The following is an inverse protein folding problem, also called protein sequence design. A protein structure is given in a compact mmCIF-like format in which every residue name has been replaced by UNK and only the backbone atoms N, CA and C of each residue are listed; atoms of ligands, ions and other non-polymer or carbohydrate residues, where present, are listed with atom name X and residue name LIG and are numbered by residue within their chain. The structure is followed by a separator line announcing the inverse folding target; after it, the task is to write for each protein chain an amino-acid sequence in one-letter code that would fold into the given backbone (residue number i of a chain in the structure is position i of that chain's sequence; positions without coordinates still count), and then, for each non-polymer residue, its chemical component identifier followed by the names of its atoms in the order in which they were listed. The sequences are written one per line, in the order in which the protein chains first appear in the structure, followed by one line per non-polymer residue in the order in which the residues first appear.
data_IF_297866754260
#
_entry.id   IF_297866754260
#
_cell.length_a   1.000
_cell.length_b   1.000
_cell.length_c   1.000
_cell.angle_alpha   90.00
_cell.angle_beta   90.00
_cell.angle_gamma   90.00
#
_symmetry.space_group_name_H-M   'P 1'
#
loop_
_entity.id
_entity.type
_entity.pdbx_description
1 polymer ?
#
# COMPACT_ATOMS: atom_id res chain seq x y z
N UNK A 1 -18.94 -5.59 -2.20
CA UNK A 1 -18.11 -5.07 -3.84
C UNK A 1 -17.64 -3.78 -2.98
N UNK A 2 -16.40 -3.36 -2.66
CA UNK A 2 -15.62 -1.93 -2.66
C UNK A 2 -16.19 -1.32 -3.82
N UNK A 3 -17.10 -0.14 -3.62
CA UNK A 3 -17.11 1.08 -4.53
C UNK A 3 -16.11 1.37 -5.48
N UNK A 4 -16.55 1.54 -6.67
CA UNK A 4 -15.26 2.09 -7.67
C UNK A 4 -15.14 3.37 -7.34
N UNK A 5 -13.82 3.51 -7.53
CA UNK A 5 -12.95 5.24 -7.18
C UNK A 5 -12.14 5.06 -8.43
N UNK A 6 -11.46 6.69 -8.48
CA UNK A 6 -10.60 7.32 -9.82
C UNK A 6 -9.62 5.90 -9.71
N UNK A 7 -9.32 5.08 -8.90
CA UNK A 7 -7.94 3.92 -9.00
C UNK A 7 -8.51 3.01 -9.46
N UNK A 8 -9.52 2.56 -9.61
CA UNK A 8 -10.12 1.25 -10.23
C UNK A 8 -10.97 1.19 -11.53
N UNK A 9 -10.42 0.02 -12.43
CA UNK A 9 -11.16 -0.21 -13.78
C UNK A 9 -12.87 -0.04 -13.05
N UNK A 10 -13.81 0.83 -14.06
CA UNK A 10 -15.10 1.11 -13.69
C UNK A 10 -15.76 -0.77 -14.06
N UNK A 11 -16.86 -1.21 -13.07
CA UNK A 11 -17.46 -1.94 -13.58
C UNK A 11 -16.58 -2.83 -13.15
N UNK A 12 -15.36 -3.22 -12.45
CA UNK A 12 -14.48 -4.69 -12.46
C UNK A 12 -14.80 -4.98 -10.65
N UNK A 13 -15.51 -4.49 -10.10
CA UNK A 13 -15.91 -4.16 -8.44
C UNK A 13 -14.65 -4.47 -7.82
N UNK A 14 -14.12 -3.45 -8.16
CA UNK A 14 -12.84 -2.43 -7.41
C UNK A 14 -11.27 -3.35 -7.54
N UNK A 15 -11.22 -3.69 -9.00
CA UNK A 15 -9.98 -3.80 -9.60
C UNK A 15 -8.79 -2.58 -10.02
N UNK A 16 -7.83 -2.56 -9.22
CA UNK A 16 -6.94 -1.23 -9.50
C UNK A 16 -6.81 -0.78 -10.74
N UNK A 17 -6.37 -0.24 -11.65
CA UNK A 17 -5.87 0.05 -12.80
C UNK A 17 -4.42 0.03 -12.55
N UNK A 18 -3.78 -0.73 -13.62
CA UNK A 18 -2.90 -1.42 -13.80
C UNK A 18 -1.97 -0.93 -14.90
N UNK A 19 -0.43 -0.87 -15.12
CA UNK A 19 0.19 -0.92 -16.51
C UNK A 19 -0.15 -2.10 -17.57
N UNK A 20 -0.74 -3.23 -17.02
CA UNK A 20 -1.42 -4.53 -17.68
C UNK A 20 -2.67 -4.83 -17.67
N UNK A 21 -3.28 -3.86 -17.86
CA UNK A 21 -4.79 -3.88 -18.06
C UNK A 21 -4.90 -5.30 -17.71
N UNK A 22 -5.10 -5.60 -16.08
CA UNK A 22 -5.29 -6.99 -15.58
C UNK A 22 -6.74 -6.63 -14.67
N UNK A 23 -7.87 -7.26 -15.06
CA UNK A 23 -9.12 -6.70 -14.51
C UNK A 23 -9.49 -8.03 -13.78
N UNK A 24 -8.75 -9.00 -13.20
CA UNK A 24 -9.41 -10.06 -12.60
C UNK A 24 -8.16 -9.83 -11.40
N UNK A 25 -8.93 -9.74 -10.11
CA UNK A 25 -8.42 -9.70 -8.91
C UNK A 25 -7.15 -10.67 -8.26
N UNK A 26 -8.15 -12.25 -8.46
CA UNK A 26 -6.99 -13.14 -8.00
C UNK A 26 -5.49 -13.18 -8.94
N UNK A 27 -5.62 -12.75 -10.03
CA UNK A 27 -4.59 -12.49 -11.41
C UNK A 27 -3.46 -11.42 -10.56
N UNK A 28 -4.21 -10.56 -10.50
CA UNK A 28 -4.13 -8.89 -9.93
C UNK A 28 -2.55 -9.30 -8.97
N UNK A 29 -3.31 -9.92 -7.96
CA UNK A 29 -2.82 -10.28 -6.59
C UNK A 29 -1.07 -11.09 -7.09
N UNK A 30 -1.44 -12.11 -7.75
CA UNK A 30 -0.64 -13.18 -8.49
C UNK A 30 0.96 -12.11 -9.11
N UNK A 31 0.62 -11.33 -9.82
CA UNK A 31 1.22 -10.04 -10.20
C UNK A 31 2.13 -9.94 -9.31
N UNK A 32 1.19 -8.79 -8.66
CA UNK A 32 2.02 -7.96 -7.56
C UNK A 32 2.84 -8.35 -6.55
N UNK A 33 2.27 -9.88 -6.04
CA UNK A 33 3.20 -10.39 -4.88
C UNK A 33 4.56 -11.10 -6.08
N UNK A 34 4.38 -11.30 -7.21
CA UNK A 34 5.57 -12.23 -8.13
C UNK A 34 6.58 -10.74 -8.08
N UNK A 35 6.05 -9.67 -8.25
CA UNK A 35 7.14 -8.33 -8.84
C UNK A 35 7.63 -7.93 -7.54
N UNK A 36 6.76 -7.70 -6.22
CA UNK A 36 7.09 -7.26 -5.13
C UNK A 36 8.08 -8.37 -4.24
N UNK A 37 7.90 -9.77 -4.23
CA UNK A 37 9.31 -10.29 -4.08
C UNK A 37 10.83 -10.08 -4.76
N UNK A 38 10.23 -10.21 -6.36
CA UNK A 38 11.83 -9.83 -6.75
C UNK A 38 13.01 -8.45 -6.58
N UNK A 39 11.65 -7.68 -6.21
CA UNK A 39 11.96 -6.39 -5.58
C UNK A 39 12.64 -5.92 -4.32
N UNK A 40 11.99 -6.74 -3.75
CA UNK A 40 12.06 -7.02 -2.31
C UNK A 40 13.97 -7.78 -2.09
N UNK A 41 13.82 -9.08 -2.80
CA UNK A 41 15.27 -9.37 -2.71
C UNK A 41 15.99 -8.49 -3.15
N UNK A 42 16.18 -7.62 -4.30
CA UNK A 42 16.88 -6.46 -4.71
C UNK A 42 17.34 -5.63 -4.01
N UNK A 43 16.36 -5.18 -3.39
CA UNK A 43 16.75 -4.12 -1.98
C UNK A 43 17.28 -4.71 -1.22
N UNK A 44 17.24 -5.71 -0.44
CA UNK A 44 17.99 -6.57 0.72
C UNK A 44 19.41 -6.35 0.78
N UNK A 45 20.04 -6.16 -0.35
CA UNK A 45 21.59 -6.61 -0.72
C UNK A 45 22.02 -5.10 -1.19
N UNK A 46 21.24 -3.69 -0.66
CA UNK A 46 21.52 -2.37 -0.83
C UNK A 46 22.35 -1.75 0.24
N UNK A 47 22.85 -1.34 0.17
CA UNK A 47 23.00 -0.16 1.39
C UNK A 47 21.71 -0.04 2.12
N UNK A 48 21.93 -0.02 3.70
CA UNK A 48 20.51 0.64 3.99
C UNK A 48 20.43 2.32 4.05
N UNK A 49 19.79 2.56 3.93
CA UNK A 49 19.17 4.16 3.93
C UNK A 49 19.50 4.84 5.58
N UNK A 50 19.77 5.89 5.36
CA UNK A 50 20.62 6.96 6.51
C UNK A 50 19.47 7.57 7.31
N UNK A 51 18.20 7.40 6.41
CA UNK A 51 16.74 8.71 6.78
C UNK A 51 15.66 7.26 6.86
N UNK A 52 14.80 7.54 7.96
CA UNK A 52 13.60 6.65 7.79
C UNK A 52 12.27 7.92 7.87
N UNK A 53 11.24 8.08 6.85
CA UNK A 53 10.77 9.05 6.65
C UNK A 53 9.60 8.49 5.91
N UNK A 54 8.11 8.96 5.56
CA UNK A 54 7.47 8.95 4.87
C UNK A 54 7.79 8.72 3.29
N UNK A 55 9.00 9.74 3.07
CA UNK A 55 9.39 9.90 1.78
C UNK A 55 10.06 8.65 1.26
N UNK A 56 11.18 8.01 2.11
CA UNK A 56 11.74 6.54 2.13
C UNK A 56 10.54 5.89 2.29
N UNK A 57 9.58 5.23 2.86
CA UNK A 57 7.99 4.54 2.91
C UNK A 57 7.25 4.83 1.02
N UNK A 58 7.51 5.98 0.70
CA UNK A 58 6.62 6.09 -0.66
C UNK A 58 7.58 5.71 -1.69
N UNK A 59 9.08 5.77 -1.52
CA UNK A 59 10.49 5.44 -2.18
C UNK A 59 10.08 4.04 -2.33
N UNK A 60 10.03 2.97 -1.49
CA UNK A 60 10.12 1.78 -1.09
C UNK A 60 8.72 1.09 -1.92
N UNK A 61 7.86 1.86 -1.44
CA UNK A 61 6.46 1.50 -2.17
C UNK A 61 6.67 1.91 -4.25
N UNK A 62 6.98 2.45 -4.77
CA UNK A 62 7.41 3.36 -5.76
C UNK A 62 7.75 1.60 -6.30
N UNK A 63 9.58 1.48 -5.82
CA UNK A 63 10.10 0.21 -6.39
C UNK A 63 9.45 -1.20 -5.87
N UNK A 64 8.55 -0.85 -5.04
CA UNK A 64 8.20 -2.47 -5.29
C UNK A 64 6.94 -3.21 -6.35
N UNK A 65 6.52 -1.78 -6.66
CA UNK A 65 5.29 -1.36 -7.19
C UNK A 65 5.00 -1.18 -8.86
N UNK A 66 5.95 0.11 -9.26
CA UNK A 66 6.09 1.11 -10.47
C UNK A 66 5.68 -0.16 -11.36
N UNK A 67 6.45 -1.00 -11.55
CA UNK A 67 5.78 -1.90 -12.83
C UNK A 67 4.71 -2.63 -13.25
N UNK A 68 4.05 -2.43 -11.88
CA UNK A 68 1.96 -2.84 -11.91
C UNK A 68 1.76 -1.62 -11.84
N UNK A 69 1.61 -1.11 -10.70
CA UNK A 69 0.83 0.43 -10.60
C UNK A 69 1.32 1.73 -11.14
N UNK A 70 0.07 2.29 -11.67
CA UNK A 70 0.65 3.80 -12.45
C UNK A 70 0.62 5.00 -10.92
N UNK A 71 0.28 4.34 -10.25
CA UNK A 71 -0.04 5.86 -8.77
C UNK A 71 1.56 4.98 -7.92
N UNK A 72 2.48 4.08 -8.25
CA UNK A 72 3.38 3.44 -7.11
C UNK A 72 4.04 4.75 -6.11
N UNK A 73 3.77 4.78 -5.25
CA UNK A 73 4.83 6.19 -4.31
C UNK A 73 4.13 7.08 -4.14
N UNK A 74 3.08 7.44 -5.23
CA UNK A 74 1.89 8.31 -4.43
C UNK A 74 0.96 8.40 -3.48
N UNK A 75 0.55 9.28 -2.78
CA UNK A 75 0.02 9.29 -1.89
C UNK A 75 -1.52 9.11 -2.32
N UNK A 76 -2.28 8.92 -1.78
CA UNK A 76 -3.85 8.18 -1.82
C UNK A 76 -4.54 10.01 -1.43
N UNK A 77 -5.31 10.09 -2.59
CA UNK A 77 -6.48 11.25 -2.51
C UNK A 77 -7.66 10.88 -2.20
N UNK A 78 -7.94 9.80 -2.05
CA UNK A 78 -9.51 9.03 -1.63
C UNK A 78 -9.37 8.44 -0.28
N UNK A 79 -10.25 8.25 0.12
CA UNK A 79 -10.93 7.81 1.54
C UNK A 79 -10.16 6.17 1.33
N UNK A 80 -9.98 5.74 2.59
CA UNK A 80 -9.56 3.83 2.59
C UNK A 80 -10.33 3.20 3.73
N UNK A 81 -10.78 2.67 4.20
CA UNK A 81 -10.70 1.13 5.77
C UNK A 81 -10.20 0.13 5.52
N UNK A 82 -9.78 -0.26 6.40
CA UNK A 82 -9.44 -1.71 6.80
C UNK A 82 -10.46 -2.25 6.39
N UNK A 83 -10.59 -3.62 5.14
CA UNK A 83 -10.87 -4.30 4.74
C UNK A 83 -12.23 -5.32 5.15
N UNK A 84 -13.36 -4.88 5.79
CA UNK A 84 -13.93 -6.40 6.20
C UNK A 84 -14.00 -5.94 7.85
N UNK A 85 -13.30 -4.66 8.06
CA UNK A 85 -13.63 -4.34 9.38
C UNK A 85 -14.47 -2.70 9.70
N UNK A 86 -14.35 -2.33 9.03
CA UNK A 86 -15.20 -0.68 8.71
C UNK A 86 -14.49 0.47 9.56
N UNK A 87 -12.66 0.03 9.81
CA UNK A 87 -12.23 0.61 10.58
C UNK A 87 -11.48 1.87 9.48
N UNK A 88 -12.07 3.08 9.81
CA UNK A 88 -11.45 3.85 8.88
C UNK A 88 -9.44 4.36 8.94
N UNK A 89 -9.13 4.53 7.85
CA UNK A 89 -7.60 5.04 7.55
C UNK A 89 -7.63 6.32 7.65
N UNK A 90 -6.38 7.34 7.73
CA UNK A 90 -6.30 8.61 7.61
C UNK A 90 -7.12 9.10 6.83
N UNK A 91 -8.08 10.44 6.77
CA UNK A 91 -8.31 11.17 5.37
C UNK A 91 -7.54 11.65 4.85
N UNK A 92 -7.84 11.76 3.22
CA UNK A 92 -6.44 12.09 2.70
C UNK A 92 -5.87 13.53 2.63
N UNK A 93 -6.96 14.55 3.00
CA UNK A 93 -6.26 15.74 3.55
C UNK A 93 -5.53 15.71 4.67
N UNK A 94 -5.53 14.94 5.98
CA UNK A 94 -4.82 15.17 6.70
C UNK A 94 -3.33 14.14 7.02
N UNK A 95 -2.80 13.34 5.77
CA UNK A 95 -1.86 12.40 5.44
C UNK A 95 -0.41 13.26 5.53
N UNK A 96 -0.67 14.61 4.52
CA UNK A 96 0.80 14.98 4.82
C UNK A 96 1.46 15.68 5.80
N UNK A 97 -0.07 16.14 6.89
CA UNK A 97 0.28 16.53 8.45
C UNK A 97 0.62 15.64 9.37
N UNK A 98 0.15 14.25 9.02
CA UNK A 98 0.30 13.13 10.19
C UNK A 98 1.94 12.55 9.92
N UNK A 99 1.84 12.21 8.50
CA UNK A 99 3.19 12.12 7.63
C UNK A 99 4.41 12.86 8.32
N UNK A 100 4.55 13.83 8.51
CA UNK A 100 5.22 14.83 9.23
C UNK A 100 5.17 14.83 10.93
N UNK A 101 4.01 14.62 11.39
CA UNK A 101 4.18 13.88 12.40
C UNK A 101 5.50 12.62 13.10
N UNK A 102 4.24 11.64 12.25
CA UNK A 102 5.37 10.42 12.34
C UNK A 102 6.78 10.51 11.78
N UNK A 103 7.12 11.52 10.56
CA UNK A 103 8.67 11.67 11.03
C UNK A 103 9.45 12.34 11.59
N UNK A 104 8.69 13.37 12.64
CA UNK A 104 9.08 14.31 13.74
C UNK A 104 9.34 13.05 14.72
N UNK A 105 8.40 11.96 15.03
CA UNK A 105 9.12 11.62 16.01
C UNK A 105 10.14 10.12 15.60
N UNK A 106 10.30 9.74 14.26
CA UNK A 106 11.11 8.80 14.44
C UNK A 106 12.53 9.39 14.34
N UNK A 107 12.67 11.00 13.88
CA UNK A 107 13.78 11.63 14.54
C UNK A 107 14.33 11.71 15.86
N UNK A 108 12.67 12.09 16.75
CA UNK A 108 13.02 12.25 18.15
C UNK A 108 13.83 10.77 18.73
N UNK A 109 12.87 9.82 18.40
CA UNK A 109 13.53 8.53 18.67
C UNK A 109 15.00 8.06 18.07
N UNK A 110 15.72 9.07 17.32
CA UNK A 110 17.09 9.04 16.70
C UNK A 110 17.24 7.71 15.55
N UNK A 111 15.62 7.03 14.97
CA UNK A 111 15.48 6.37 14.08
C UNK A 111 15.71 4.51 14.95
N UNK A 112 15.48 5.07 16.38
CA UNK A 112 14.92 3.26 17.04
C UNK A 112 16.41 3.09 17.73
N UNK A 113 17.71 4.10 16.83
CA UNK A 113 18.77 3.40 16.93
C UNK A 113 19.51 3.15 18.78
N UNK A 114 20.67 2.85 18.89
CA UNK A 114 20.89 2.34 20.54
C UNK A 114 19.85 2.38 21.91
N UNK A 115 18.76 1.69 21.49
CA UNK A 115 17.84 1.64 22.44
C UNK A 115 18.27 0.10 22.92
N UNK A 116 17.84 -0.73 24.04
CA UNK A 116 17.53 -2.08 24.12
C UNK A 116 16.46 -2.25 24.17
N UNK A 117 16.71 -3.92 24.07
CA UNK A 117 15.92 -4.59 23.14
C UNK A 117 14.04 -4.15 23.66
N UNK A 118 13.48 -4.19 24.38
CA UNK A 118 12.33 -4.00 24.95
C UNK A 118 12.00 -2.53 24.46
N UNK A 119 12.39 -1.61 24.72
CA UNK A 119 12.68 -0.09 24.27
C UNK A 119 12.48 -0.15 22.97
N UNK A 120 13.22 -0.89 21.97
CA UNK A 120 13.33 -1.10 20.65
C UNK A 120 12.27 -1.50 19.86
N UNK A 121 11.35 -2.55 20.45
CA UNK A 121 10.25 -3.61 20.29
C UNK A 121 9.08 -2.59 20.68
N UNK A 122 9.04 -1.90 21.56
CA UNK A 122 7.75 -1.04 22.64
C UNK A 122 7.38 0.26 21.31
N UNK A 123 8.82 0.59 20.73
CA UNK A 123 8.92 1.94 19.66
C UNK A 123 8.87 1.04 18.48
N UNK A 124 9.16 0.49 18.01
CA UNK A 124 9.00 -0.45 16.66
C UNK A 124 7.86 -0.42 16.53
N UNK A 125 6.60 -0.85 17.33
CA UNK A 125 5.22 -1.00 17.45
C UNK A 125 4.58 0.14 16.89
N UNK A 126 5.00 0.91 18.12
CA UNK A 126 4.27 3.02 18.12
C UNK A 126 4.45 2.97 16.39
N UNK A 127 5.70 3.40 16.19
CA UNK A 127 5.74 3.51 15.01
C UNK A 127 5.19 2.57 13.45
N UNK A 128 5.09 1.40 13.92
CA UNK A 128 4.59 0.30 12.52
C UNK A 128 2.59 1.04 13.27
N UNK A 129 2.32 1.37 14.00
CA UNK A 129 0.61 1.29 14.71
C UNK A 129 0.48 2.43 13.80
N UNK A 130 1.28 3.82 13.76
CA UNK A 130 1.41 5.38 13.36
C UNK A 130 1.23 5.46 11.34
N UNK A 131 2.42 4.32 10.95
CA UNK A 131 2.66 3.96 9.93
C UNK A 131 0.89 3.15 9.01
N UNK A 132 0.41 2.64 9.92
CA UNK A 132 -0.53 1.57 9.89
C UNK A 132 -1.92 2.66 9.95
N UNK A 133 -2.16 3.44 10.56
CA UNK A 133 -3.10 4.10 11.12
C UNK A 133 -2.86 5.59 9.90
N UNK A 134 -2.15 6.02 9.49
CA UNK A 134 -2.14 6.69 8.32
C UNK A 134 -2.12 6.30 6.39
N UNK A 135 -2.11 4.73 6.42
CA UNK A 135 -2.21 4.06 5.41
C UNK A 135 -2.26 5.44 4.28
N UNK A 136 -0.66 5.59 3.84
CA UNK A 136 -0.63 6.55 2.93
C UNK A 136 -0.73 6.30 1.42
N UNK A 137 -1.01 5.22 0.99
CA UNK A 137 -0.85 4.51 -0.22
C UNK A 137 -2.30 3.81 -0.40
N UNK A 138 -2.91 4.22 -1.78
CA UNK A 138 -3.90 3.02 -2.71
C UNK A 138 -4.33 1.85 -2.31
N UNK A 139 -2.96 0.84 -2.09
CA UNK A 139 -2.85 -0.48 -1.83
C UNK A 139 -1.05 -0.40 -1.86
N UNK A 140 -0.65 -1.57 -1.34
CA UNK A 140 0.67 -1.56 -1.00
C UNK A 140 1.29 -1.85 0.27
N UNK A 141 0.44 -0.32 1.24
CA UNK A 141 0.88 -0.56 2.47
C UNK A 141 1.37 -1.58 3.44
N UNK A 142 0.47 -2.57 3.18
CA UNK A 142 1.36 -3.81 4.75
C UNK A 142 2.86 -4.30 3.96
N UNK A 143 2.75 -4.45 2.62
CA UNK A 143 4.13 -5.20 2.24
C UNK A 143 4.90 -4.01 1.81
N UNK A 144 4.92 -2.62 1.79
CA UNK A 144 5.84 -1.42 1.49
C UNK A 144 6.25 -0.67 3.65
N UNK A 145 5.13 -1.21 4.05
CA UNK A 145 5.43 -0.88 5.82
C UNK A 145 6.43 -2.19 5.98
N UNK A 146 6.25 -3.41 5.73
CA UNK A 146 7.31 -4.55 6.13
C UNK A 146 8.67 -4.26 5.57
N UNK A 147 9.11 -3.82 4.41
CA UNK A 147 10.19 -3.21 4.01
C UNK A 147 11.28 -1.98 5.06
N UNK A 148 9.92 -1.03 5.41
CA UNK A 148 10.65 0.01 6.15
C UNK A 148 10.90 -0.25 7.43
N UNK A 149 9.58 -1.07 7.64
CA UNK A 149 10.33 -1.58 9.58
C UNK A 149 11.18 -2.50 8.98
N UNK A 150 11.56 -3.39 8.23
CA UNK A 150 13.01 -4.42 7.95
C UNK A 150 13.86 -3.37 8.17
N UNK A 151 14.09 -2.44 7.14
CA UNK A 151 15.30 -1.80 7.17
C UNK A 151 15.64 -1.14 8.17
N UNK A 152 14.55 -0.44 9.06
CA UNK A 152 14.42 0.26 10.05
C UNK A 152 15.57 -0.70 11.24
N UNK A 153 14.79 -1.71 11.63
CA UNK A 153 15.18 -2.65 12.99
C UNK A 153 16.95 -3.16 12.09
N UNK A 154 17.09 -3.36 11.14
CA UNK A 154 18.36 -3.52 10.57
C UNK A 154 19.24 -2.39 10.79
N UNK A 155 18.73 -1.16 10.83
CA UNK A 155 19.94 -0.12 10.86
C UNK A 155 19.58 0.46 12.29
N UNK A 156 18.98 0.04 13.04
CA UNK A 156 18.83 -0.01 14.80
C UNK A 156 20.00 -1.10 15.20
N UNK A 157 20.32 -2.84 14.85
CA UNK A 157 21.46 -3.60 14.96
C UNK A 157 20.15 -4.59 15.40
N UNK A 158 18.77 -4.50 14.99
CA UNK A 158 17.90 -5.83 15.25
C UNK A 158 17.35 -6.34 14.17
N UNK A 159 17.00 -7.26 13.49
CA UNK A 159 16.29 -8.17 12.74
C UNK A 159 14.77 -8.63 12.84
N UNK A 160 14.04 -8.90 12.33
CA UNK A 160 12.58 -9.50 12.48
C UNK A 160 12.96 -10.81 11.75
N UNK A 161 12.40 -11.70 12.30
CA UNK A 161 12.32 -12.88 12.14
C UNK A 161 10.95 -13.25 11.48
N UNK A 162 11.07 -13.10 10.18
CA UNK A 162 9.87 -12.99 9.41
C UNK A 162 9.11 -14.04 9.14
N UNK A 163 10.05 -15.41 9.53
CA UNK A 163 9.65 -16.67 9.23
C UNK A 163 8.92 -17.30 10.41
N UNK A 164 9.24 -16.87 11.43
CA UNK A 164 8.21 -16.91 12.78
C UNK A 164 6.68 -15.25 12.50
N UNK A 165 6.42 -15.26 11.49
CA UNK A 165 5.47 -14.27 11.22
C UNK A 165 4.14 -14.83 10.54
N UNK A 166 3.26 -14.69 11.66
CA UNK A 166 1.46 -15.04 10.94
C UNK A 166 1.53 -13.89 10.37
N UNK A 167 0.83 -13.65 9.62
CA UNK A 167 0.32 -12.39 8.41
C UNK A 167 -1.18 -11.95 8.63
N UNK A 168 -1.37 -13.01 9.35
CA UNK A 168 -3.20 -12.77 9.61
C UNK A 168 -2.68 -12.50 10.72
N UNK A 169 -2.07 -12.89 11.56
CA UNK A 169 -2.09 -12.69 13.46
C UNK A 169 -1.60 -10.86 13.12
N UNK A 170 -0.63 -11.28 12.17
CA UNK A 170 0.47 -9.73 12.32
C UNK A 170 -0.79 -8.83 11.86
N UNK A 171 -1.60 -8.78 11.03
CA UNK A 171 -2.65 -8.24 10.25
C UNK A 171 -3.63 -7.48 11.08
N UNK A 172 -4.33 -8.68 11.98
CA UNK A 172 -4.93 -8.25 13.21
C UNK A 172 -4.12 -7.34 14.30
N UNK A 173 -3.46 -7.25 14.74
CA UNK A 173 -2.52 -7.09 15.85
C UNK A 173 -2.02 -5.67 15.43
N UNK A 174 -2.28 -5.21 13.79
CA UNK A 174 -1.71 -3.59 13.25
C UNK A 174 -3.25 -3.21 13.67
N UNK A 175 -3.79 -4.05 13.18
CA UNK A 175 -5.63 -2.78 13.10
C UNK A 175 -6.00 -3.03 14.21
N UNK A 176 -5.41 -3.61 15.35
CA UNK A 176 -5.83 -3.22 16.94
C UNK A 176 -5.20 -2.14 17.35
N UNK A 177 -3.66 -2.06 17.06
CA UNK A 177 -3.24 -0.66 17.24
C UNK A 177 -3.63 0.68 17.13
N UNK A 178 -4.28 0.50 15.48
CA UNK A 178 -5.01 1.75 14.92
C UNK A 178 -6.17 2.08 15.89
N UNK A 179 -7.03 1.18 16.20
CA UNK A 179 -8.17 0.63 17.04
C UNK A 179 -8.26 1.41 18.60
N UNK A 180 -7.34 0.92 19.06
CA UNK A 180 -7.33 1.22 20.55
C UNK A 180 -6.07 1.18 20.71
N UNK A 181 -5.05 0.22 20.70
CA UNK A 181 -3.58 0.03 21.43
C UNK A 181 -2.42 -1.00 20.81
N UNK A 182 -1.85 -0.34 20.97
CA UNK A 182 -0.35 -0.57 19.99
C UNK A 182 0.16 -1.85 20.91
N UNK A 183 -0.23 -2.39 22.14
CA UNK A 183 -0.40 -3.29 23.39
C UNK A 183 0.46 -4.44 22.43
N UNK A 184 -1.05 -4.97 21.84
CA UNK A 184 -0.85 -6.69 21.29
C UNK A 184 0.44 -6.60 20.31
N UNK A 185 0.46 -5.72 19.29
CA UNK A 185 1.86 -5.59 18.47
C UNK A 185 3.15 -5.88 19.05
N UNK A 186 3.19 -4.80 20.46
CA UNK A 186 4.77 -5.32 21.22
C UNK A 186 4.97 -6.64 21.47
N UNK A 187 3.45 -7.25 21.97
CA UNK A 187 3.70 -8.19 23.19
C UNK A 187 4.04 -9.49 21.41
N UNK A 188 3.12 -9.26 20.16
CA UNK A 188 3.51 -10.33 19.35
C UNK A 188 4.28 -10.02 18.96
N UNK A 189 5.59 -8.90 18.83
CA UNK A 189 6.86 -8.37 17.81
C UNK A 189 8.31 -9.24 19.22
N UNK A 190 7.77 -8.82 20.18
CA UNK A 190 8.84 -9.16 21.37
C UNK A 190 9.82 -10.74 21.29
N UNK A 191 9.04 -11.65 21.06
CA UNK A 191 9.77 -12.56 20.53
C UNK A 191 10.21 -13.26 19.05
N UNK A 192 9.71 -12.09 18.12
CA UNK A 192 10.19 -11.88 16.30
C UNK A 192 11.21 -11.18 16.40
N UNK A 193 11.76 -10.07 17.44
CA UNK A 193 12.86 -9.37 17.24
C UNK A 193 14.04 -9.66 17.94
N UNK A 194 14.99 -9.82 17.31
CA UNK A 194 16.29 -10.27 17.69
C UNK A 194 17.36 -9.61 17.27
N UNK A 195 18.01 -9.35 18.56
CA UNK A 195 19.39 -8.71 18.50
C UNK A 195 20.41 -9.27 16.84
N UNK A 196 20.76 -7.87 16.00
CA UNK A 196 21.27 -8.32 15.10
C UNK A 196 23.01 -7.79 14.70
N UNK A 197 23.89 -8.60 14.83
CA UNK A 197 24.97 -8.38 14.69
C UNK A 197 25.49 -7.78 13.33
N UNK A 198 26.31 -6.88 13.28
CA UNK A 198 26.75 -6.15 11.69
C UNK A 198 27.41 -7.50 11.21
N UNK A 199 27.92 -8.21 11.34
CA UNK A 199 28.54 -9.60 11.31
C UNK A 199 27.55 -10.53 10.44
N UNK A 200 26.05 -10.83 11.07
CA UNK A 200 25.72 -11.42 10.47
C UNK A 200 24.87 -10.70 8.98
N UNK A 201 24.79 -9.33 8.77
CA UNK A 201 24.73 -9.24 7.16
C UNK A 201 25.51 -9.93 6.09
N UNK A 202 26.44 -10.69 6.49
CA UNK A 202 26.84 -11.58 5.14
C UNK A 202 26.35 -13.06 4.92
N UNK A 203 26.18 -13.45 6.23
CA UNK A 203 25.33 -14.95 5.85
C UNK A 203 24.22 -14.76 5.33
N UNK A 204 23.18 -13.92 5.10
CA UNK A 204 22.30 -13.58 3.95
C UNK A 204 22.38 -13.41 2.73
N UNK A 205 23.36 -13.65 1.96
CA UNK A 205 24.16 -13.39 0.66
C UNK A 205 23.68 -14.14 -0.12
N UNK A 206 23.45 -15.22 -0.22
CA UNK A 206 22.98 -16.79 -1.22
C UNK A 206 21.89 -17.86 -1.03
N UNK A 207 21.12 -17.14 -1.59
CA UNK A 207 19.89 -17.82 -2.53
C UNK A 207 18.82 -16.95 -3.47
N UNK A 208 18.91 -16.73 -4.36
CA UNK A 208 18.31 -16.29 -5.39
C UNK A 208 19.43 -15.48 -6.53
N UNK A 209 20.15 -16.39 -7.25
CA UNK A 209 21.28 -15.75 -8.16
C UNK A 209 20.14 -15.65 -9.58
N UNK A 210 20.21 -14.45 -10.32
CA UNK A 210 20.58 -14.08 -11.90
C UNK A 210 19.22 -13.59 -12.49
N UNK A 211 17.79 -14.23 -11.93
CA UNK A 211 16.83 -13.24 -13.00
C UNK A 211 16.04 -12.76 -12.09
N UNK A 212 15.67 -11.82 -13.05
CA UNK A 212 14.84 -10.41 -12.88
C UNK A 212 13.15 -11.17 -13.30
N UNK A 213 12.56 -10.49 -12.60
CA UNK A 213 10.97 -10.96 -12.65
C UNK A 213 10.64 -11.34 -13.93
N UNK A 214 10.58 -10.68 -15.05
CA UNK A 214 10.38 -10.84 -16.36
C UNK A 214 11.46 -12.10 -16.81
N UNK A 215 12.51 -12.86 -16.18
CA UNK A 215 13.18 -13.78 -16.30
C UNK A 215 13.07 -14.94 -15.73
N UNK A 216 11.86 -14.92 -14.80
CA UNK A 216 11.88 -15.91 -14.36
C UNK A 216 10.43 -16.70 -15.13
N UNK A 217 10.46 -18.17 -14.68
CA UNK A 217 9.13 -18.75 -15.52
C UNK A 217 7.64 -18.17 -15.36
N UNK A 218 7.70 -17.52 -14.14
CA UNK A 218 6.41 -16.88 -13.48
C UNK A 218 6.31 -15.75 -14.21
N UNK A 219 7.11 -14.64 -14.81
CA UNK A 219 6.81 -13.40 -15.19
C UNK A 219 6.86 -13.31 -16.91
N UNK A 220 7.57 -15.06 -17.14
CA UNK A 220 7.54 -15.49 -18.66
C UNK A 220 6.14 -15.99 -19.08
N UNK A 221 5.76 -16.34 -18.29
CA UNK A 221 3.79 -16.64 -18.40
C UNK A 221 3.20 -15.14 -17.91
N UNK A 222 3.28 -14.33 -17.58
CA UNK A 222 2.92 -12.93 -16.73
C UNK A 222 2.87 -12.53 -18.05
N UNK A 223 4.01 -12.50 -19.24
CA UNK A 223 4.12 -11.54 -20.45
C UNK A 223 3.23 -12.26 -21.80
N UNK A 224 2.79 -13.16 -21.83
CA UNK A 224 2.29 -13.61 -22.75
C UNK A 224 0.75 -13.43 -22.10
N UNK A 225 0.43 -13.26 -20.88
CA UNK A 225 -0.51 -12.30 -20.68
C UNK A 225 -1.05 -11.49 -20.84
N UNK A 226 -0.61 -10.92 -20.20
CA UNK A 226 -0.39 -9.35 -20.82
C UNK A 226 -0.54 -9.13 -21.90
N UNK A 227 -0.04 -9.86 -23.07
CA UNK A 227 0.14 -9.26 -24.64
C UNK A 227 -1.35 -9.73 -25.16
N UNK A 228 -2.20 -11.20 -24.08
CA UNK A 228 -3.59 -11.20 -24.73
C UNK A 228 -4.32 -10.30 -24.35
N UNK A 229 -4.30 -9.25 -23.26
CA UNK A 229 -5.20 -8.82 -22.38
C UNK A 229 -4.79 -7.51 -23.35
N UNK A 230 -3.61 -6.63 -23.93
CA UNK A 230 -3.50 -5.42 -24.77
C UNK A 230 -3.97 -5.43 -25.75
N UNK A 231 -4.20 -7.04 -26.58
CA UNK A 231 -5.02 -6.88 -27.75
C UNK A 231 -6.30 -7.09 -27.48
N UNK A 232 -6.66 -8.30 -26.20
CA UNK A 232 -8.46 -7.94 -25.91
C UNK A 232 -8.93 -6.59 -25.65
N UNK A 233 -8.38 -5.73 -24.88
CA UNK A 233 -8.70 -4.47 -24.22
C UNK A 233 -8.10 -3.01 -24.63
N UNK A 234 -7.60 -3.14 -25.46
CA UNK A 234 -6.73 -1.93 -25.98
C UNK A 234 -7.15 -0.77 -25.05
N UNK A 235 -6.14 -0.38 -23.81
CA UNK A 235 -6.08 1.27 -23.35
C UNK A 235 -4.46 1.50 -22.69
N UNK A 236 -4.80 3.10 -22.20
CA UNK A 236 -3.66 3.58 -21.80
C UNK A 236 -3.83 3.81 -20.40
N UNK A 237 -3.48 2.71 -19.29
CA UNK A 237 -3.47 2.71 -17.74
C UNK A 237 -3.19 4.58 -17.06
N UNK A 238 -2.73 4.94 -17.19
CA UNK A 238 -2.53 6.31 -17.35
C UNK A 238 -3.63 7.75 -17.42
N UNK A 239 -4.18 6.98 -18.56
CA UNK A 239 -5.36 8.13 -18.90
C UNK A 239 -6.79 7.54 -17.90
N UNK A 240 -6.61 6.18 -17.50
CA UNK A 240 -8.27 5.73 -16.89
C UNK A 240 -7.97 6.62 -15.54
N UNK A 241 -6.78 6.71 -14.97
CA UNK A 241 -6.83 7.70 -13.32
C UNK A 241 -7.19 8.79 -13.36
N UNK A 242 -6.86 9.80 -15.05
CA UNK A 242 -7.23 10.96 -14.90
C UNK A 242 -8.71 11.27 -15.13
N UNK A 243 -8.67 12.19 -14.01
CA UNK A 243 -10.06 12.59 -14.23
C UNK A 243 -10.78 13.38 -15.11
N UNK A 244 -12.31 12.98 -15.83
CA UNK A 244 -12.88 13.04 -16.48
C UNK A 244 -12.24 14.33 -17.25
N UNK A 245 -11.59 14.47 -18.52
CA UNK A 245 -11.55 16.13 -18.94
C UNK A 245 -13.00 17.05 -18.59
N UNK A 246 -13.34 17.78 -17.94
CA UNK A 246 -14.54 18.59 -17.70
C UNK A 246 -15.00 19.12 -19.10
N UNK A 247 -15.54 18.38 -19.95
CA UNK A 247 -16.58 18.55 -21.40
C UNK A 247 -17.87 17.66 -21.22
N UNK A 248 -17.85 16.10 -20.40
CA UNK A 248 -19.01 15.63 -20.41
C UNK A 248 -20.11 16.28 -19.11
N UNK A 249 -20.17 17.48 -18.97
CA UNK A 249 -21.27 17.80 -18.34
C UNK A 249 -22.55 18.63 -19.06
N UNK A 250 -22.93 18.30 -20.43
CA UNK A 250 -23.91 19.45 -20.71
C UNK A 250 -24.02 18.38 -21.48
N UNK A 251 -24.98 17.30 -20.75
CA UNK A 251 -26.02 16.34 -22.09
C UNK A 251 -26.63 15.50 -20.37
N UNK A 252 -27.47 16.09 -19.31
CA UNK A 252 -28.62 16.03 -18.80
C UNK A 252 -29.65 16.57 -19.82
N UNK A 253 -30.31 15.26 -20.37
CA UNK A 253 -31.80 15.94 -20.99
C UNK A 253 -32.80 16.23 -19.74
N UNK A 254 -33.15 17.70 -19.98
CA UNK A 254 -34.22 18.13 -19.04
C UNK A 254 -35.63 17.18 -18.69
N UNK A 255 -35.85 17.47 -17.59
CA UNK A 255 -36.80 16.22 -17.38
C UNK A 255 -38.47 17.15 -17.50
N UNK A 256 -39.04 16.19 -18.39
CA UNK A 256 -40.61 17.12 -18.71
C UNK A 256 -41.08 18.27 -18.03
N UNK A 257 -41.17 19.20 -18.58
CA UNK A 257 -41.91 20.27 -17.51
C UNK A 257 -43.37 19.79 -17.73
N UNK A 258 -43.46 19.51 -16.28
CA UNK A 258 -44.81 19.16 -15.79
C UNK A 258 -45.96 20.19 -16.05
N UNK A 259 -46.88 19.64 -17.00
CA UNK A 259 -48.18 20.33 -17.16
C UNK A 259 -48.57 21.07 -15.78
N UNK A 260 -48.72 22.51 -16.07
CA UNK A 260 -49.21 23.98 -15.49
C UNK A 260 -50.81 23.24 -15.14
N UNK A 261 -51.40 22.32 -14.73
CA UNK A 261 -53.19 22.49 -13.91
C UNK A 261 -53.42 23.55 -13.79
N UNK A 262 -53.73 24.73 -14.57
CA UNK A 262 -54.57 26.03 -14.21
C UNK A 262 -56.31 25.65 -13.45
N UNK A 263 -56.38 26.54 -11.58
CA UNK A 263 -57.29 26.66 -11.54
C UNK A 263 -58.42 27.28 -12.64
N UNK A 264 -59.82 26.22 -12.09
CA UNK A 264 -60.81 27.18 -13.11
C UNK A 264 -62.02 26.82 -11.80
N UNK A 265 -62.21 28.30 -11.24
CA UNK A 265 -63.74 28.59 -10.41
C UNK A 265 -64.77 28.38 -11.04
N UNK A 266 -65.94 28.25 -10.23
CA UNK A 266 -66.92 28.50 -10.78
C UNK A 266 -67.83 27.40 -11.05
N UNK A 267 -68.71 27.59 -10.51
CA UNK A 267 -70.26 28.16 -9.62
C UNK A 267 -71.34 27.30 -9.55
N UNK A 268 -72.24 28.00 -8.45
CA UNK A 268 -73.53 27.38 -7.70
C UNK A 268 -73.95 26.06 -7.27
#
# INVERSE_FOLDING_TARGET
MSVDDKYTYPGSGGVLVNHYNIRDAAKLDQALNAVASVRWAAMSREPLPTRFDVAQLQAIHRRLFDEIYPFAGQLRDVDAQAMGTGIPYSRPEFIPAQARAIDDALRRDNYLRGMPHDQFVDRLAYHWGELTALHPMRDGNTRSQSAFITQLAAAAGYRIDWERVDVDELRTVRLQAVASSERPLVDYLRDRVQSYAAQDRSEHRETMTGLTFEQSPRGQQMRSFIEMQRRAFGQDPEGIMRPPTGDAAASRPRPPEGRSTEQRRGLS
#
